data_IF_850121244667
#
_entry.id   IF_850121244667
#
_cell.length_a   1.000
_cell.length_b   1.000
_cell.length_c   1.000
_cell.angle_alpha   90.00
_cell.angle_beta   90.00
_cell.angle_gamma   90.00
#
_symmetry.space_group_name_H-M   'P 1'
#
loop_
_entity.id
_entity.type
_entity.pdbx_description
1 polymer ?
#
# COMPACT_ATOMS: atom_id res chain seq x y z
N UNK A 1 -14.22 -9.59 9.19
CA UNK A 1 -12.79 -9.45 8.78
C UNK A 1 -12.70 -7.10 8.86
N UNK A 2 -11.91 -7.22 9.91
CA UNK A 2 -12.10 -5.56 9.92
C UNK A 2 -10.98 -5.08 8.97
N UNK A 3 -11.78 -4.02 8.59
CA UNK A 3 -10.78 -3.43 7.36
C UNK A 3 -10.07 -1.75 8.07
N UNK A 4 -9.83 -1.75 8.84
CA UNK A 4 -9.91 -0.31 10.38
C UNK A 4 -8.62 -0.13 9.59
N UNK A 5 -7.55 -1.16 9.20
CA UNK A 5 -6.18 -1.08 9.35
C UNK A 5 -6.25 -0.27 7.92
N UNK A 6 -7.15 -0.51 6.65
CA UNK A 6 -6.61 0.51 5.22
C UNK A 6 -6.86 1.92 5.68
N UNK A 7 -8.03 2.36 6.48
CA UNK A 7 -8.57 3.26 6.44
C UNK A 7 -7.95 4.16 7.81
N UNK A 8 -7.32 3.57 8.96
CA UNK A 8 -6.68 5.10 10.06
C UNK A 8 -5.58 3.54 10.20
N UNK A 9 -4.75 3.43 9.64
CA UNK A 9 -3.70 2.75 10.47
C UNK A 9 -3.03 3.96 10.89
N UNK A 10 -1.87 3.22 12.63
CA UNK A 10 -1.17 4.03 13.14
C UNK A 10 -0.03 3.73 12.95
N UNK A 11 0.35 2.85 12.37
CA UNK A 11 1.79 1.89 11.98
C UNK A 11 1.52 1.69 10.49
N UNK A 12 2.92 1.59 9.46
CA UNK A 12 2.64 1.25 8.54
C UNK A 12 4.47 0.95 8.33
N UNK A 13 4.20 -0.57 7.76
CA UNK A 13 5.58 -1.13 7.05
C UNK A 13 5.89 -0.73 5.33
N UNK A 14 6.85 -0.28 5.06
CA UNK A 14 6.55 -0.11 3.34
C UNK A 14 7.90 -0.57 2.81
N UNK A 15 7.40 -2.24 2.43
CA UNK A 15 7.98 -3.03 1.76
C UNK A 15 8.82 -2.92 0.22
N UNK A 16 10.00 -2.68 0.50
CA UNK A 16 10.78 -2.66 -1.04
C UNK A 16 11.30 -1.48 -1.01
N UNK A 17 11.95 -0.44 -0.25
CA UNK A 17 12.71 0.67 -0.18
C UNK A 17 13.90 0.35 -0.29
N UNK A 18 14.10 1.12 -1.19
CA UNK A 18 15.87 1.05 -1.87
C UNK A 18 16.66 2.48 -1.61
N UNK A 19 17.92 2.64 -0.89
CA UNK A 19 19.05 3.32 -0.79
C UNK A 19 19.66 3.75 -2.70
N UNK A 20 19.30 3.01 -3.46
CA UNK A 20 19.51 3.17 -4.40
C UNK A 20 19.19 3.89 -5.81
N UNK A 21 17.51 3.84 -5.27
CA UNK A 21 16.36 4.27 -6.41
C UNK A 21 15.61 4.89 -5.84
N UNK A 22 15.78 6.78 -5.38
CA UNK A 22 14.95 7.17 -4.46
C UNK A 22 13.64 7.92 -5.20
N UNK A 23 13.22 7.05 -6.24
CA UNK A 23 12.12 7.44 -7.31
C UNK A 23 10.97 5.71 -7.06
N UNK A 24 11.84 4.86 -6.47
CA UNK A 24 11.45 3.68 -6.16
C UNK A 24 9.77 3.62 -5.47
N UNK A 25 8.62 2.73 -6.05
CA UNK A 25 6.86 3.36 -5.38
C UNK A 25 6.91 3.26 -3.90
N UNK A 26 7.93 2.45 -3.01
CA UNK A 26 8.35 1.87 -1.99
C UNK A 26 8.71 3.52 -1.47
N UNK A 27 9.63 3.89 -1.77
CA UNK A 27 10.10 4.75 -1.39
C UNK A 27 9.21 6.09 -1.25
N UNK A 28 8.60 6.23 -2.50
CA UNK A 28 7.52 7.58 -2.75
C UNK A 28 6.53 7.63 -1.66
N UNK A 29 6.17 6.08 -1.44
CA UNK A 29 5.16 6.19 -0.32
C UNK A 29 6.09 6.23 1.67
N UNK A 30 7.10 5.70 1.58
CA UNK A 30 7.27 5.92 2.99
C UNK A 30 7.91 7.47 3.20
N UNK A 31 8.15 8.38 1.65
CA UNK A 31 8.56 9.67 2.28
C UNK A 31 7.15 10.12 2.83
N UNK A 32 6.40 9.91 1.88
CA UNK A 32 5.19 10.92 1.60
C UNK A 32 4.26 10.94 2.89
N UNK A 33 4.01 9.34 3.21
CA UNK A 33 3.55 9.36 4.48
C UNK A 33 4.26 9.56 5.84
N UNK A 34 5.60 9.82 6.19
CA UNK A 34 6.35 9.97 7.00
C UNK A 34 6.58 11.40 7.09
N UNK A 35 6.28 12.59 6.05
CA UNK A 35 6.56 13.79 6.28
C UNK A 35 5.00 14.41 6.55
N UNK A 36 3.93 13.91 5.76
CA UNK A 36 2.92 14.48 5.51
C UNK A 36 1.59 14.26 6.11
N UNK A 37 1.57 12.97 6.66
CA UNK A 37 0.47 11.50 6.94
C UNK A 37 0.45 11.53 8.63
N UNK A 38 0.13 11.15 9.74
CA UNK A 38 -0.22 10.98 11.37
C UNK A 38 0.01 9.64 10.96
N UNK A 39 0.91 8.82 10.64
CA UNK A 39 1.11 7.68 10.60
C UNK A 39 2.57 7.00 10.93
N UNK A 40 3.14 6.30 12.32
CA UNK A 40 4.40 6.08 11.77
C UNK A 40 4.81 4.89 10.90
N UNK A 41 6.05 5.37 10.23
CA UNK A 41 6.47 4.14 8.58
C UNK A 41 7.63 3.67 9.28
N UNK A 42 7.44 2.51 9.05
CA UNK A 42 8.68 1.00 9.32
C UNK A 42 9.29 0.93 7.21
N UNK A 43 10.44 1.30 6.88
CA UNK A 43 11.18 1.11 5.91
C UNK A 43 11.65 -0.47 6.29
N UNK A 44 11.25 -0.90 5.26
CA UNK A 44 11.55 -2.55 4.97
C UNK A 44 12.06 -3.00 3.42
N UNK A 45 13.57 -3.95 3.81
CA UNK A 45 14.62 -3.99 2.82
C UNK A 45 14.87 -4.86 3.08
N UNK A 46 15.14 -6.31 2.10
CA UNK A 46 16.32 -7.20 2.82
C UNK A 46 17.77 -6.94 2.51
N UNK A 47 17.77 -5.85 1.80
CA UNK A 47 19.47 -4.94 2.39
C UNK A 47 19.79 -4.87 3.55
N UNK A 48 18.61 -4.49 4.27
CA UNK A 48 19.09 -3.47 5.71
C UNK A 48 19.31 -2.33 5.44
N UNK A 49 19.98 -1.15 6.51
CA UNK A 49 20.79 -0.23 6.23
C UNK A 49 20.20 0.71 6.70
N UNK A 50 19.71 2.01 5.99
CA UNK A 50 19.46 3.33 6.61
C UNK A 50 18.43 4.43 5.53
N UNK A 51 17.64 4.32 5.52
CA UNK A 51 16.99 5.97 4.44
C UNK A 51 16.53 6.79 5.46
N UNK A 52 16.98 7.96 5.13
CA UNK A 52 16.34 9.02 5.25
C UNK A 52 16.54 9.25 6.74
N UNK A 53 17.74 8.74 7.49
CA UNK A 53 18.10 8.72 8.98
C UNK A 53 17.11 7.54 9.83
N UNK A 54 16.00 6.93 9.10
CA UNK A 54 15.65 5.42 9.80
C UNK A 54 15.94 4.15 9.41
N UNK A 55 16.19 3.44 10.61
CA UNK A 55 16.62 1.76 10.44
C UNK A 55 15.92 1.37 9.00
N UNK A 56 16.49 0.49 8.65
CA UNK A 56 16.01 -0.18 7.35
C UNK A 56 15.93 -1.57 8.28
N UNK A 57 14.37 -2.01 8.26
CA UNK A 57 14.01 -3.70 8.70
C UNK A 57 14.49 -4.46 7.72
N UNK A 58 15.20 -5.88 7.79
CA UNK A 58 15.09 -7.02 7.07
C UNK A 58 13.92 -7.59 6.54
N UNK A 59 13.36 -7.98 7.50
CA UNK A 59 11.98 -8.05 7.67
C UNK A 59 10.21 -7.17 8.43
N UNK A 60 8.95 -7.81 8.15
CA UNK A 60 8.24 -6.99 8.41
C UNK A 60 8.32 -7.35 9.81
N UNK A 61 8.86 -9.03 10.20
CA UNK A 61 8.91 -9.24 11.75
C UNK A 61 9.49 -8.83 12.68
N UNK A 62 10.55 -8.16 12.11
CA UNK A 62 11.73 -7.25 13.22
C UNK A 62 11.58 -6.32 13.80
N UNK A 63 10.44 -5.76 13.27
CA UNK A 63 9.93 -4.54 13.59
C UNK A 63 9.71 -4.88 15.15
N UNK A 64 9.81 -3.75 16.10
CA UNK A 64 8.90 -3.77 17.62
C UNK A 64 7.44 -3.76 17.92
N UNK A 65 7.32 -2.48 16.67
CA UNK A 65 5.68 -2.29 16.78
C UNK A 65 4.84 -2.85 15.89
N UNK A 66 3.56 -3.58 16.65
CA UNK A 66 2.64 -3.84 15.87
C UNK A 66 2.11 -3.01 14.54
N UNK A 67 2.18 -3.68 13.16
CA UNK A 67 1.90 -2.66 12.12
C UNK A 67 0.78 -3.13 11.54
N UNK A 68 -0.25 -2.26 11.74
CA UNK A 68 -1.97 -2.12 10.93
C UNK A 68 -1.68 -2.12 9.56
N UNK A 69 -0.52 -1.34 8.72
CA UNK A 69 -0.84 -1.82 7.43
C UNK A 69 0.66 -1.70 6.95
N UNK A 70 0.64 -2.86 5.93
CA UNK A 70 1.81 -3.43 4.95
C UNK A 70 1.67 -2.83 3.61
N UNK A 71 2.62 -1.87 2.68
CA UNK A 71 2.40 -1.49 1.66
C UNK A 71 3.59 -2.34 1.26
N UNK A 72 3.28 -3.17 -0.22
CA UNK A 72 4.08 -3.78 -0.57
C UNK A 72 4.71 -3.14 -1.79
N UNK A 73 5.60 -3.30 -2.18
CA UNK A 73 5.84 -3.03 -3.77
C UNK A 73 7.06 -3.82 -4.14
N UNK A 74 7.45 -5.28 -4.06
CA UNK A 74 8.73 -5.60 -4.65
C UNK A 74 8.28 -6.23 -5.49
N UNK A 75 9.18 -6.94 -6.22
CA UNK A 75 9.07 -7.79 -7.56
C UNK A 75 8.06 -8.93 -7.21
N UNK A 76 7.31 -9.11 -8.43
CA UNK A 76 5.87 -9.95 -7.90
C UNK A 76 6.16 -11.18 -7.56
N UNK A 77 7.12 -12.09 -7.99
CA UNK A 77 7.93 -13.59 -7.45
C UNK A 77 8.62 -13.29 -5.79
N UNK A 78 8.92 -11.98 -5.07
CA UNK A 78 8.63 -11.89 -3.89
C UNK A 78 8.06 -11.51 -2.58
N UNK A 79 6.68 -11.29 -3.48
CA UNK A 79 5.23 -10.54 -2.71
C UNK A 79 4.95 -11.85 -1.82
N UNK A 80 5.05 -13.40 -1.81
CA UNK A 80 4.39 -14.46 -1.28
C UNK A 80 5.09 -14.69 0.13
N UNK A 81 6.21 -14.15 -0.06
CA UNK A 81 7.53 -14.80 0.86
C UNK A 81 7.36 -13.46 1.85
N UNK A 82 6.89 -12.28 1.25
CA UNK A 82 6.67 -11.17 2.32
C UNK A 82 5.31 -11.30 2.95
N UNK A 83 4.42 -11.89 1.93
CA UNK A 83 2.81 -11.69 2.62
C UNK A 83 3.20 -13.21 4.11
N UNK A 84 3.87 -13.93 3.81
CA UNK A 84 3.69 -15.14 4.99
C UNK A 84 4.60 -13.96 6.04
N UNK A 85 5.48 -13.34 5.82
CA UNK A 85 6.16 -12.57 7.44
C UNK A 85 5.39 -11.62 7.75
N UNK A 86 4.53 -10.93 6.78
CA UNK A 86 3.17 -10.29 7.44
C UNK A 86 2.05 -11.13 8.25
N UNK A 87 2.06 -12.07 7.91
CA UNK A 87 0.96 -12.92 8.60
C UNK A 87 1.42 -13.27 9.52
N UNK A 88 2.99 -13.64 9.83
CA UNK A 88 3.52 -13.84 10.76
C UNK A 88 3.13 -13.23 11.55
N UNK A 89 3.65 -11.95 11.60
CA UNK A 89 4.13 -10.72 12.13
C UNK A 89 2.15 -9.96 12.94
N UNK A 90 1.33 -11.02 12.42
CA UNK A 90 0.32 -10.35 12.71
C UNK A 90 -0.52 -9.11 11.90
N UNK A 91 -0.27 -8.55 10.98
CA UNK A 91 -0.05 -7.64 10.58
C UNK A 91 -1.42 -7.06 9.93
N UNK A 92 -2.02 -6.04 10.50
CA UNK A 92 -3.80 -6.02 10.64
C UNK A 92 -3.84 -5.80 9.15
N UNK A 93 -3.35 -5.61 7.66
CA UNK A 93 -3.77 -5.51 6.57
C UNK A 93 -2.77 -5.23 5.12
N UNK A 94 -2.97 -5.80 4.00
CA UNK A 94 -1.91 -5.53 3.26
C UNK A 94 -2.35 -5.46 1.72
N UNK A 95 -1.57 -3.81 1.40
CA UNK A 95 -1.93 -3.22 0.01
C UNK A 95 -0.49 -3.79 -0.78
N UNK A 96 -0.87 -4.72 -1.74
CA UNK A 96 0.04 -5.03 -2.78
C UNK A 96 0.33 -4.18 -3.92
N UNK A 97 0.66 -3.57 -4.18
CA UNK A 97 0.98 -2.34 -5.06
C UNK A 97 1.91 -3.30 -6.43
N UNK A 98 2.37 -4.09 -6.46
CA UNK A 98 3.10 -4.82 -7.46
C UNK A 98 2.26 -5.42 -8.46
N UNK A 99 2.50 -5.02 -9.77
CA UNK A 99 2.11 -5.42 -10.60
C UNK A 99 3.05 -7.31 -10.99
N UNK A 100 2.62 -8.30 -12.02
CA UNK A 100 3.09 -9.14 -12.71
C UNK A 100 2.49 -10.76 -12.35
N UNK A 101 1.02 -10.41 -11.93
CA UNK A 101 0.21 -11.41 -11.75
C UNK A 101 -0.93 -11.73 -12.68
N UNK A 102 -2.07 -11.83 -12.39
CA UNK A 102 -3.41 -12.37 -13.08
C UNK A 102 -3.27 -11.30 -14.23
N UNK A 103 -3.30 -9.98 -14.44
CA UNK A 103 -2.71 -9.09 -15.90
C UNK A 103 -1.94 -9.15 -16.57
N UNK A 104 -0.72 -10.43 -16.76
CA UNK A 104 0.42 -10.68 -17.20
C UNK A 104 -0.07 -12.25 -17.71
N UNK A 105 -0.77 -13.53 -17.10
CA UNK A 105 -1.36 -14.22 -17.34
C UNK A 105 -0.18 -15.51 -15.90
N UNK A 106 -0.02 -14.60 -15.23
CA UNK A 106 0.79 -15.63 -13.81
C UNK A 106 -0.33 -15.45 -12.48
N UNK A 107 -1.68 -16.65 -13.15
CA UNK A 107 -2.78 -17.06 -12.04
C UNK A 107 -2.17 -17.31 -11.18
N UNK A 108 -1.33 -18.94 -11.43
CA UNK A 108 -0.54 -19.30 -9.99
C UNK A 108 -0.12 -18.50 -8.97
N UNK A 109 0.69 -17.02 -9.17
CA UNK A 109 1.27 -16.63 -8.25
C UNK A 109 -0.25 -15.92 -7.72
N UNK A 110 -0.98 -15.24 -8.35
CA UNK A 110 -2.20 -14.37 -7.72
C UNK A 110 -3.08 -15.10 -6.53
N UNK A 111 -3.00 -16.53 -7.20
CA UNK A 111 -3.55 -17.53 -6.66
C UNK A 111 -3.03 -17.98 -5.20
N UNK A 112 -1.46 -18.26 -4.99
CA UNK A 112 -0.89 -18.36 -4.04
C UNK A 112 -1.07 -16.53 -2.80
N UNK A 113 -1.22 -15.73 -3.16
CA UNK A 113 -1.33 -15.01 -2.41
C UNK A 113 -2.58 -14.59 -1.99
N UNK A 114 -3.68 -14.90 -2.69
CA UNK A 114 -5.35 -15.24 -2.30
C UNK A 114 -4.78 -16.17 -0.89
N UNK A 115 -4.73 -17.49 -1.28
CA UNK A 115 -4.36 -18.59 -0.64
C UNK A 115 -3.63 -18.12 1.11
N UNK A 116 -2.49 -17.45 0.82
CA UNK A 116 -1.60 -17.12 2.31
C UNK A 116 -2.56 -15.94 3.24
N UNK A 117 -3.03 -14.91 2.42
CA UNK A 117 -4.27 -14.00 2.73
C UNK A 117 -5.20 -14.80 3.71
N UNK A 118 -6.24 -15.52 3.25
CA UNK A 118 -7.40 -16.39 3.83
C UNK A 118 -6.94 -17.17 4.68
N UNK A 119 -5.69 -18.18 4.81
CA UNK A 119 -5.14 -18.40 5.83
C UNK A 119 -5.35 -17.82 6.89
N UNK A 120 -4.67 -16.53 6.79
CA UNK A 120 -3.86 -15.58 8.11
C UNK A 120 -5.55 -14.92 8.00
N UNK A 121 -6.39 -15.33 7.65
CA UNK A 121 -7.39 -14.36 8.06
C UNK A 121 -7.08 -12.66 7.43
N UNK A 122 -5.91 -12.46 7.04
CA UNK A 122 -5.36 -10.92 6.99
C UNK A 122 -6.25 -10.44 5.33
N UNK A 123 -6.41 -8.88 5.67
CA UNK A 123 -7.14 -8.33 4.85
C UNK A 123 -6.38 -7.83 3.44
N UNK A 124 -6.50 -7.95 2.34
CA UNK A 124 -5.50 -7.69 1.43
C UNK A 124 -6.23 -6.83 -0.26
N UNK A 125 -6.15 -5.90 0.01
CA UNK A 125 -6.01 -4.92 -1.57
C UNK A 125 -4.82 -5.10 -2.52
N UNK A 126 -5.41 -5.48 -3.82
CA UNK A 126 -4.81 -5.79 -4.80
C UNK A 126 -4.57 -7.08 -5.28
N UNK A 127 -3.58 -7.92 -5.73
CA UNK A 127 -2.13 -7.07 -6.45
C UNK A 127 -2.15 -6.17 -7.52
N UNK A 128 -1.75 -5.03 -8.12
CA UNK A 128 -1.65 -4.48 -8.98
C UNK A 128 -2.29 -3.10 -8.54
N UNK A 129 -2.34 -2.28 -7.99
CA UNK A 129 -3.30 -1.60 -7.30
C UNK A 129 -2.24 -0.02 -7.07
N UNK A 130 -2.89 0.97 -6.89
CA UNK A 130 -2.66 1.97 -6.17
C UNK A 130 -2.68 2.05 -4.70
N UNK A 131 -3.56 1.18 -4.08
CA UNK A 131 -4.03 0.70 -2.81
C UNK A 131 -4.70 2.05 -2.10
N UNK A 132 -4.81 2.55 -1.05
CA UNK A 132 -5.77 3.93 -0.55
C UNK A 132 -5.12 4.71 -0.47
N UNK A 133 -6.17 5.98 -0.62
CA UNK A 133 -5.87 7.26 -0.12
C UNK A 133 -6.76 7.95 0.75
N UNK A 134 -6.46 8.39 2.02
CA UNK A 134 -7.73 8.56 2.94
C UNK A 134 -7.39 10.29 3.06
N UNK A 135 -7.82 11.23 2.80
CA UNK A 135 -7.43 12.91 3.20
C UNK A 135 -6.80 12.94 4.49
N UNK A 136 -6.06 13.43 4.59
CA UNK A 136 -4.91 13.61 5.99
C UNK A 136 -4.82 12.48 6.82
N UNK A 137 -5.33 11.19 6.38
CA UNK A 137 -4.45 10.11 7.38
C UNK A 137 -3.70 9.46 6.61
N UNK A 138 -3.48 8.81 5.36
CA UNK A 138 -3.01 7.78 4.73
C UNK A 138 -3.21 8.07 3.06
N UNK A 139 -1.86 8.03 2.50
CA UNK A 139 -1.77 8.24 1.09
C UNK A 139 -1.00 6.50 0.72
N UNK A 140 -0.96 5.52 0.24
CA UNK A 140 -0.23 4.40 -0.21
C UNK A 140 -0.29 4.84 -1.95
N UNK A 141 -0.20 5.97 -2.64
CA UNK A 141 -0.05 6.02 -3.83
C UNK A 141 1.45 6.12 -4.06
N UNK A 142 1.55 5.55 -4.99
CA UNK A 142 3.19 5.78 -5.32
C UNK A 142 3.72 7.04 -6.11
N UNK A 143 2.08 7.67 -6.23
CA UNK A 143 2.70 9.44 -7.22
C UNK A 143 2.70 10.46 -5.75
N UNK A 144 4.05 10.70 -6.95
CA UNK A 144 4.33 12.17 -5.61
C UNK A 144 3.41 13.11 -5.10
N UNK A 145 3.00 13.67 -4.62
CA UNK A 145 2.55 14.74 -4.18
C UNK A 145 2.29 15.83 -4.85
N UNK A 146 3.06 16.10 -5.42
CA UNK A 146 3.44 17.18 -6.23
C UNK A 146 2.97 16.90 -8.08
N UNK A 147 2.21 15.62 -8.21
CA UNK A 147 1.61 15.45 -9.40
C UNK A 147 0.14 14.74 -8.99
N UNK A 148 0.00 15.08 -8.31
CA UNK A 148 -1.24 14.33 -7.65
C UNK A 148 -2.16 15.44 -7.70
N UNK A 149 -3.63 15.43 -7.82
CA UNK A 149 -4.53 16.96 -7.73
C UNK A 149 -5.43 15.88 -6.78
N UNK A 150 -5.67 16.43 -5.33
CA UNK A 150 -6.20 15.74 -4.23
C UNK A 150 -7.50 16.62 -4.22
N UNK A 151 -8.69 15.83 -3.83
CA UNK A 151 -9.86 16.70 -3.67
C UNK A 151 -10.19 16.73 -1.99
N UNK A 152 -10.86 18.00 -2.22
CA UNK A 152 -10.80 18.59 -0.58
C UNK A 152 -11.68 17.12 -0.34
N UNK A 153 -11.82 17.13 1.33
CA UNK A 153 -12.14 15.96 2.16
C UNK A 153 -13.72 16.39 1.94
N UNK A 154 -14.01 15.22 2.04
CA UNK A 154 -15.90 15.20 1.98
C UNK A 154 -16.34 13.59 2.30
N UNK A 155 -17.32 13.36 1.88
CA UNK A 155 -18.02 12.54 2.16
C UNK A 155 -18.20 11.36 1.33
N UNK A 156 -17.81 11.71 -0.23
CA UNK A 156 -17.35 10.34 -1.11
C UNK A 156 -16.73 9.45 -1.03
N UNK A 157 -16.95 8.35 -1.13
CA UNK A 157 -16.03 7.39 -1.04
C UNK A 157 -16.02 6.39 -2.61
N UNK A 158 -14.46 6.24 -3.02
CA UNK A 158 -14.55 6.10 -4.83
C UNK A 158 -13.88 4.38 -4.62
N UNK A 159 -14.39 3.66 -5.49
CA UNK A 159 -13.62 2.30 -5.00
C UNK A 159 -13.34 2.26 -7.04
N UNK A 160 -12.25 1.92 -7.17
CA UNK A 160 -11.65 1.46 -8.55
C UNK A 160 -10.95 0.45 -8.97
N UNK A 161 -11.39 -0.62 -10.09
CA UNK A 161 -10.83 -1.39 -10.17
C UNK A 161 -9.30 -0.73 -11.09
N UNK A 162 -9.83 0.32 -11.87
CA UNK A 162 -8.17 1.01 -12.03
C UNK A 162 -7.82 1.73 -11.78
N UNK A 163 -6.59 1.70 -11.64
CA UNK A 163 -6.04 2.89 -11.08
C UNK A 163 -5.76 4.45 -11.79
N UNK A 164 -5.57 4.20 -12.97
CA UNK A 164 -5.78 5.57 -13.91
C UNK A 164 -6.94 6.43 -14.17
N UNK A 165 -8.34 5.51 -13.86
CA UNK A 165 -9.57 5.93 -13.99
C UNK A 165 -9.47 6.13 -12.34
N UNK A 166 -9.22 6.00 -11.09
CA UNK A 166 -9.12 6.30 -10.27
C UNK A 166 -8.74 7.59 -9.73
N UNK A 167 -7.28 7.96 -10.44
CA UNK A 167 -6.86 9.06 -10.50
C UNK A 167 -7.30 10.20 -11.64
N UNK A 168 -7.83 9.74 -12.57
CA UNK A 168 -9.07 10.63 -13.85
C UNK A 168 -10.25 11.28 -12.68
N UNK A 169 -10.87 10.21 -11.91
CA UNK A 169 -12.10 10.81 -11.12
C UNK A 169 -11.65 11.62 -9.95
N UNK A 170 -10.66 11.53 -9.35
CA UNK A 170 -10.12 12.55 -8.60
C UNK A 170 -10.00 14.08 -8.87
N UNK A 171 -9.31 13.61 -9.58
CA UNK A 171 -8.87 15.18 -10.78
C UNK A 171 -9.99 16.13 -10.91
N UNK A 172 -11.36 15.36 -11.53
CA UNK A 172 -12.95 15.60 -12.03
C UNK A 172 -13.42 15.86 -10.57
N UNK A 173 -13.32 15.24 -9.58
CA UNK A 173 -13.72 15.70 -8.16
C UNK A 173 -13.26 17.03 -7.80
N UNK A 174 -11.63 17.23 -7.76
CA UNK A 174 -11.58 18.45 -7.44
C UNK A 174 -11.78 19.60 -8.32
N UNK A 175 -12.14 19.39 -9.46
CA UNK A 175 -12.28 20.42 -10.69
C UNK A 175 -13.96 20.67 -10.37
N UNK A 176 -14.63 19.79 -9.79
CA UNK A 176 -16.27 19.85 -9.61
C UNK A 176 -16.61 20.80 -8.03
N UNK A 177 -15.63 20.82 -7.62
CA UNK A 177 -15.92 20.83 -5.78
C UNK A 177 -16.64 19.78 -5.06
N UNK A 178 -16.28 18.24 -5.38
CA UNK A 178 -17.28 17.06 -4.41
C UNK A 178 -15.64 16.63 -3.92
N UNK A 179 -15.94 16.16 -2.64
CA UNK A 179 -15.37 16.30 -1.42
C UNK A 179 -15.19 14.45 -1.40
N UNK A 180 -13.82 14.22 -1.35
CA UNK A 180 -13.49 12.75 -1.29
C UNK A 180 -13.34 12.49 0.07
N UNK A 181 -13.93 11.36 0.64
CA UNK A 181 -13.74 11.02 1.88
C UNK A 181 -12.54 9.35 2.04
N UNK A 182 -12.81 8.91 0.94
CA UNK A 182 -11.38 7.60 1.00
C UNK A 182 -11.62 7.07 -0.68
N UNK A 183 -10.43 7.30 -1.63
CA UNK A 183 -10.65 6.37 -2.54
C UNK A 183 -9.18 4.92 -2.60
N UNK A 184 -10.19 4.33 -3.05
CA UNK A 184 -9.49 2.86 -3.38
C UNK A 184 -9.12 1.90 -4.09
N UNK A 185 -8.00 1.68 -4.45
CA UNK A 185 -7.26 1.43 -5.89
C UNK A 185 -7.26 -0.22 -5.48
N UNK A 186 -8.35 -1.09 -6.41
CA UNK A 186 -8.26 -2.53 -5.26
C UNK A 186 -7.72 -3.50 -7.28
N UNK A 187 -7.11 -3.16 -8.08
CA UNK A 187 -6.82 -3.42 -9.00
C UNK A 187 -6.89 -5.40 -9.59
N UNK A 188 -6.32 -6.16 -9.33
CA UNK A 188 -6.57 -7.46 -9.59
C UNK A 188 -7.89 -7.92 -8.67
N UNK A 189 -8.29 -7.71 -7.45
CA UNK A 189 -9.02 -7.99 -6.42
C UNK A 189 -8.59 -9.62 -6.09
N UNK A 190 -7.51 -9.96 -5.69
CA UNK A 190 -7.35 -11.08 -5.34
C UNK A 190 -8.18 -11.89 -3.96
N UNK A 191 -8.66 -10.68 -3.80
CA UNK A 191 -8.89 -11.06 -2.22
C UNK A 191 -10.48 -10.60 -1.90
N UNK A 192 -10.39 -8.91 -1.20
CA UNK A 192 -10.87 -7.91 -1.15
C UNK A 192 -11.46 -7.65 -2.76
#
# INVERSE_FOLDING_TARGET
MDLSAFFSPRTMAVVGVSSGNFQHPANVVFAKNRHRYPVEVFPVSPRGGTLQGREVFERVGDIPERIDLAVIAVKADAVPDVLVDCAAAGVGGAAVISGGFTEVGRQDLQDRLAAIAREASMPLIGPNCLGIYVPSRVDTFFLPSERMVKPRRGNVTFVSQSGGILVDVMIRFAQEGVGLARAVSIGNKAVL
#
